data_IF_465247039311
#
_entry.id   IF_465247039311
#
_cell.length_a   1.000
_cell.length_b   1.000
_cell.length_c   1.000
_cell.angle_alpha   90.00
_cell.angle_beta   90.00
_cell.angle_gamma   90.00
#
_symmetry.space_group_name_H-M   'P 1'
#
loop_
_entity.id
_entity.type
_entity.pdbx_description
1 polymer ?
#
# COMPACT_ATOMS: atom_id res chain seq x y z
N UNK A 1 -8.27 1.85 -10.78
CA UNK A 1 -7.76 3.29 -11.29
C UNK A 1 -6.15 2.80 -11.32
N UNK A 2 -5.46 3.25 -12.47
CA UNK A 2 -3.91 3.03 -12.87
C UNK A 2 -3.36 3.91 -11.87
N UNK A 3 -1.85 3.19 -11.38
CA UNK A 3 -1.19 4.40 -10.49
C UNK A 3 0.54 4.08 -11.61
N UNK A 4 0.56 5.10 -11.77
CA UNK A 4 2.19 4.99 -12.68
C UNK A 4 2.98 5.39 -11.61
N UNK A 5 4.35 4.79 -11.45
CA UNK A 5 5.20 5.40 -10.65
C UNK A 5 6.45 5.30 -11.30
N UNK A 6 7.71 6.25 -11.70
CA UNK A 6 8.76 6.68 -12.31
C UNK A 6 9.91 5.84 -10.87
N UNK A 7 10.55 4.84 -11.56
CA UNK A 7 11.37 4.79 -10.07
C UNK A 7 13.01 5.29 -10.26
N UNK A 8 13.90 5.49 -9.47
CA UNK A 8 14.79 6.60 -9.28
C UNK A 8 16.22 5.93 -10.69
N UNK A 9 15.84 4.61 -10.93
CA UNK A 9 17.00 4.54 -12.33
C UNK A 9 16.06 5.04 -13.78
N UNK A 10 14.74 5.80 -13.45
CA UNK A 10 14.63 5.75 -14.37
C UNK A 10 13.19 4.79 -15.33
N UNK A 11 13.32 3.30 -14.64
CA UNK A 11 11.81 2.18 -14.73
C UNK A 11 10.58 3.10 -14.47
N UNK A 12 9.62 2.29 -14.98
CA UNK A 12 8.03 2.73 -14.80
C UNK A 12 7.58 1.39 -14.23
N UNK A 13 6.56 1.93 -12.55
CA UNK A 13 5.90 0.54 -12.76
C UNK A 13 4.92 1.11 -13.13
N UNK A 14 3.71 0.44 -13.54
CA UNK A 14 2.24 0.38 -13.34
C UNK A 14 1.53 -0.38 -12.86
N UNK A 15 0.81 -0.41 -12.11
CA UNK A 15 -0.75 -1.05 -11.59
C UNK A 15 -1.90 -0.59 -12.66
N UNK A 16 -2.08 -1.87 -13.79
CA UNK A 16 -3.01 -2.20 -14.00
C UNK A 16 -4.60 -2.63 -13.87
N UNK A 17 -5.49 -1.54 -13.68
CA UNK A 17 -6.82 -2.96 -14.17
C UNK A 17 -6.87 -3.40 -15.87
N UNK A 18 -6.85 -4.80 -15.76
CA UNK A 18 -7.55 -4.96 -16.91
C UNK A 18 -8.56 -6.09 -16.64
N UNK A 19 -9.85 -5.32 -17.53
CA UNK A 19 -10.83 -6.17 -17.02
C UNK A 19 -10.89 -7.33 -18.18
N UNK A 20 -11.03 -8.58 -17.16
CA UNK A 20 -11.32 -10.09 -18.03
C UNK A 20 -10.68 -10.77 -18.60
N UNK A 21 -8.99 -11.19 -18.37
CA UNK A 21 -8.76 -12.37 -18.36
C UNK A 21 -7.42 -12.57 -17.44
N UNK A 22 -8.02 -12.83 -16.12
CA UNK A 22 -7.35 -13.64 -15.32
C UNK A 22 -5.47 -12.99 -15.21
N UNK A 23 -4.87 -12.33 -15.28
CA UNK A 23 -3.95 -11.71 -14.58
C UNK A 23 -3.53 -10.62 -14.54
N UNK A 24 -4.24 -9.88 -13.35
CA UNK A 24 -4.07 -8.54 -13.00
C UNK A 24 -2.22 -8.09 -12.51
N UNK A 25 -1.92 -7.47 -13.02
CA UNK A 25 -0.12 -7.41 -12.94
C UNK A 25 0.38 -5.89 -12.65
N UNK A 26 1.33 -6.01 -11.85
CA UNK A 26 2.02 -3.96 -11.32
C UNK A 26 3.15 -5.00 -12.81
N UNK A 27 3.15 -4.07 -13.76
CA UNK A 27 4.69 -4.01 -15.09
C UNK A 27 5.20 -3.36 -14.61
N UNK A 28 6.63 -3.45 -14.79
CA UNK A 28 7.62 -2.95 -14.81
C UNK A 28 8.13 -2.56 -16.05
N UNK A 29 8.64 -1.69 -16.83
CA UNK A 29 9.08 -1.64 -17.85
C UNK A 29 10.48 -0.43 -17.63
N UNK A 30 11.37 -0.49 -18.77
CA UNK A 30 12.46 -0.18 -18.86
C UNK A 30 12.59 1.27 -19.43
N UNK A 31 13.77 1.89 -19.29
CA UNK A 31 14.15 3.28 -19.04
C UNK A 31 13.70 3.66 -20.95
N UNK A 32 14.18 2.70 -21.62
CA UNK A 32 13.51 2.47 -23.05
C UNK A 32 12.48 2.26 -23.11
N UNK A 33 11.49 1.83 -22.23
CA UNK A 33 10.23 2.16 -22.70
C UNK A 33 9.98 0.67 -23.14
N UNK A 34 10.55 -0.29 -23.22
CA UNK A 34 10.67 -2.13 -23.36
C UNK A 34 9.91 -2.64 -22.04
N UNK A 35 9.10 -3.58 -21.91
CA UNK A 35 8.37 -4.09 -20.77
C UNK A 35 9.68 -4.89 -20.47
N UNK A 36 9.88 -4.87 -18.96
CA UNK A 36 10.63 -5.69 -18.75
C UNK A 36 9.70 -7.20 -18.14
N UNK A 37 10.18 -8.32 -19.02
CA UNK A 37 9.78 -9.50 -18.74
C UNK A 37 9.90 -10.09 -17.80
N UNK A 38 10.98 -9.99 -17.16
CA UNK A 38 11.54 -10.82 -15.81
C UNK A 38 10.56 -10.37 -14.55
N UNK A 39 9.65 -9.66 -14.50
CA UNK A 39 9.06 -8.64 -13.63
C UNK A 39 7.92 -8.87 -13.63
N UNK A 40 7.40 -10.15 -12.43
CA UNK A 40 5.96 -10.77 -12.75
C UNK A 40 5.63 -10.76 -11.56
N UNK A 41 4.60 -10.29 -11.66
CA UNK A 41 3.75 -9.62 -9.94
C UNK A 41 2.07 -10.00 -10.21
N UNK A 42 2.04 -11.64 -10.07
CA UNK A 42 0.58 -12.18 -9.86
C UNK A 42 -0.31 -11.77 -8.47
N UNK A 43 -1.41 -10.96 -9.14
CA UNK A 43 -3.04 -10.06 -8.06
C UNK A 43 -3.61 -11.09 -8.16
N UNK A 44 -4.12 -11.72 -6.70
CA UNK A 44 -5.32 -12.91 -6.32
C UNK A 44 -6.62 -12.21 -5.70
N UNK A 45 -7.63 -12.55 -6.24
CA UNK A 45 -8.76 -12.00 -5.70
C UNK A 45 -10.21 -13.19 -6.00
N UNK A 46 -11.04 -13.50 -5.60
CA UNK A 46 -12.39 -13.66 -5.75
C UNK A 46 -12.89 -12.87 -6.19
N UNK A 47 -13.19 -12.61 -7.83
CA UNK A 47 -13.89 -11.90 -8.18
C UNK A 47 -12.81 -10.59 -9.04
N UNK A 48 -13.05 -9.30 -8.67
CA UNK A 48 -11.94 -8.07 -8.94
C UNK A 48 -11.12 -7.87 -7.81
N UNK A 49 -9.90 -8.34 -8.01
CA UNK A 49 -8.73 -7.35 -7.23
C UNK A 49 -8.15 -6.15 -7.60
N UNK A 50 -8.24 -4.85 -7.04
CA UNK A 50 -7.67 -3.68 -7.59
C UNK A 50 -6.18 -3.81 -6.61
N UNK A 51 -5.70 -2.79 -7.72
CA UNK A 51 -4.29 -2.30 -6.50
C UNK A 51 -4.39 -0.48 -6.87
N UNK A 52 -4.90 0.00 -5.69
CA UNK A 52 -4.83 1.07 -5.62
C UNK A 52 -4.00 2.21 -5.10
N UNK A 53 -3.12 2.00 -4.49
CA UNK A 53 -1.51 2.50 -4.27
C UNK A 53 -0.16 1.65 -4.72
N UNK A 54 0.92 2.35 -4.98
CA UNK A 54 1.78 1.81 -5.07
C UNK A 54 3.33 2.83 -4.28
N UNK A 55 3.58 2.48 -3.08
CA UNK A 55 4.85 3.35 -2.85
C UNK A 55 6.34 2.80 -2.90
N UNK A 56 7.09 3.28 -3.50
CA UNK A 56 8.40 3.19 -3.91
C UNK A 56 9.27 3.38 -2.31
N UNK A 57 9.74 2.54 -1.74
CA UNK A 57 11.12 2.21 -0.89
C UNK A 57 12.29 2.89 -0.89
N UNK A 58 13.08 3.44 -0.39
CA UNK A 58 14.83 4.04 -0.63
C UNK A 58 15.29 3.13 -1.28
N UNK A 59 15.20 1.61 -0.35
CA UNK A 59 15.82 0.15 -1.15
C UNK A 59 15.56 -0.20 -2.64
N UNK A 60 14.75 0.54 -2.85
CA UNK A 60 13.97 -0.05 -4.48
C UNK A 60 13.03 -1.10 -3.99
N UNK A 61 12.62 -1.40 -3.03
CA UNK A 61 11.18 -2.37 -2.88
C UNK A 61 9.97 -1.57 -2.79
N UNK A 62 8.99 -2.05 -2.97
CA UNK A 62 7.62 -1.14 -3.40
C UNK A 62 6.72 -1.99 -2.37
N UNK A 63 5.84 -1.09 -1.49
CA UNK A 63 4.50 -1.53 -1.24
C UNK A 63 3.40 -1.46 -2.43
N UNK A 64 2.28 -2.21 -2.18
CA UNK A 64 1.57 -2.30 -2.84
C UNK A 64 0.00 -2.99 -1.75
N UNK A 65 -0.81 -1.81 -2.43
CA UNK A 65 -2.21 -1.82 -1.15
C UNK A 65 -3.19 -1.45 -2.66
N UNK A 66 -4.67 -2.26 -1.76
CA UNK A 66 -5.76 -2.27 -2.84
C UNK A 66 -6.77 -3.43 -2.13
N UNK A 67 -7.39 -3.87 -2.65
CA UNK A 67 -8.58 -5.15 -2.93
C UNK A 67 -8.54 -5.87 -3.39
N UNK A 68 -7.37 -6.99 -3.08
CA UNK A 68 -6.37 -8.27 -3.10
C UNK A 68 -6.41 -9.27 -2.02
N UNK A 69 -6.42 -10.39 -2.09
CA UNK A 69 -6.48 -11.22 -1.03
C UNK A 69 -4.93 -12.17 -1.44
N UNK A 70 -4.51 -12.01 -2.49
CA UNK A 70 -2.86 -12.62 -2.90
C UNK A 70 -2.08 -12.22 -3.40
N UNK A 71 -0.90 -13.03 -3.71
CA UNK A 71 0.15 -11.84 -4.42
C UNK A 71 1.13 -12.86 -4.41
N UNK A 72 1.40 -13.22 -5.79
CA UNK A 72 2.48 -14.38 -6.15
C UNK A 72 2.07 -15.86 -6.20
N UNK A 73 0.42 -16.17 -6.00
CA UNK A 73 0.29 -17.60 -5.35
C UNK A 73 0.16 -17.27 -3.49
N UNK A 74 0.55 -16.26 -2.87
CA UNK A 74 0.84 -16.60 -1.29
C UNK A 74 -0.43 -15.38 -1.03
N UNK A 75 -1.27 -16.09 0.28
CA UNK A 75 -2.32 -15.45 0.95
C UNK A 75 -1.38 -14.37 1.51
N UNK A 76 -1.95 -13.44 1.31
CA UNK A 76 -1.66 -11.27 1.62
C UNK A 76 -2.62 -10.71 0.93
N UNK A 77 -2.93 -10.44 1.94
CA UNK A 77 -4.12 -8.78 1.77
C UNK A 77 -4.26 -7.68 1.89
N UNK A 78 -5.07 -7.24 1.27
CA UNK A 78 -4.73 -5.50 1.18
C UNK A 78 -3.44 -4.69 0.81
N UNK A 79 -2.44 -5.48 1.60
CA UNK A 79 -0.95 -4.65 1.62
C UNK A 79 0.00 -6.12 1.33
N UNK A 80 1.00 -5.43 0.52
CA UNK A 80 2.19 -6.46 0.17
C UNK A 80 3.35 -5.94 -0.11
N UNK A 81 4.68 -6.33 0.15
CA UNK A 81 6.10 -5.50 0.14
C UNK A 81 6.48 -6.50 -1.11
N UNK A 82 6.94 -6.13 -2.00
CA UNK A 82 7.65 -6.62 -2.85
C UNK A 82 9.16 -6.25 -3.43
N UNK A 83 10.08 -7.28 -3.47
CA UNK A 83 11.46 -7.12 -3.88
C UNK A 83 11.58 -6.11 -5.34
N UNK A 84 12.79 -5.72 -5.32
CA UNK A 84 12.75 -4.86 -6.54
C UNK A 84 12.61 -6.05 -8.09
N UNK A 85 12.59 -7.01 -7.48
CA UNK A 85 12.43 -8.01 -8.96
C UNK A 85 11.08 -8.46 -8.74
N UNK A 86 10.17 -7.47 -8.23
CA UNK A 86 8.76 -8.21 -8.41
C UNK A 86 8.30 -9.64 -7.57
N UNK A 87 9.46 -9.95 -6.87
CA UNK A 87 9.19 -11.35 -6.10
C UNK A 87 8.37 -10.52 -4.47
N UNK A 88 7.81 -11.65 -3.70
CA UNK A 88 6.98 -10.85 -3.00
C UNK A 88 7.98 -11.06 -1.50
N UNK A 89 8.09 -9.91 -0.85
CA UNK A 89 8.56 -10.04 0.60
C UNK A 89 8.03 -11.05 1.45
N UNK A 90 8.68 -11.80 2.08
CA UNK A 90 8.26 -12.81 2.98
C UNK A 90 8.30 -12.20 4.19
N UNK A 91 9.66 -10.99 4.67
CA UNK A 91 9.56 -10.87 6.05
C UNK A 91 8.92 -9.87 6.08
N UNK A 92 8.18 -9.17 5.42
CA UNK A 92 6.95 -8.34 5.81
C UNK A 92 5.61 -8.94 5.85
N UNK A 93 5.60 -9.29 6.47
CA UNK A 93 4.05 -10.22 7.16
C UNK A 93 3.33 -9.42 8.29
N UNK A 94 2.39 -8.79 8.06
CA UNK A 94 1.63 -8.24 8.83
C UNK A 94 0.77 -9.03 9.97
N UNK A 95 1.00 -9.35 11.38
CA UNK A 95 0.33 -10.18 12.06
C UNK A 95 -1.54 -10.34 11.80
N UNK A 96 -1.97 -11.41 11.95
CA UNK A 96 -3.32 -11.35 12.43
C UNK A 96 -3.53 -10.68 10.92
N UNK A 97 -2.97 -11.25 10.16
CA UNK A 97 -3.60 -11.07 8.47
C UNK A 97 -3.45 -9.58 8.13
N UNK A 98 -2.60 -8.11 8.90
CA UNK A 98 -2.99 -7.08 8.83
C UNK A 98 -4.45 -6.42 8.85
N UNK A 99 -4.26 -5.55 7.92
CA UNK A 99 -5.72 -4.49 7.78
C UNK A 99 -7.17 -5.80 6.68
N UNK A 100 -8.43 -5.52 7.60
CA UNK A 100 -9.50 -6.20 7.21
C UNK A 100 -10.06 -5.74 6.33
N UNK A 101 -9.91 -4.92 5.69
CA UNK A 101 -10.71 -4.16 4.64
C UNK A 101 -9.53 -3.22 3.52
N UNK A 102 -10.44 -2.84 2.41
CA UNK A 102 -9.57 -2.06 1.39
C UNK A 102 -8.76 -0.74 1.55
N UNK A 103 -7.78 -0.95 1.30
CA UNK A 103 -6.80 0.47 1.76
C UNK A 103 -6.65 1.13 0.24
N UNK A 104 -6.50 2.44 0.54
CA UNK A 104 -7.31 3.27 -0.96
C UNK A 104 -5.47 4.39 -0.91
N UNK A 105 -5.31 4.80 0.52
CA UNK A 105 -3.38 4.99 0.03
C UNK A 105 -3.12 4.68 1.11
N UNK A 106 -1.65 4.68 0.72
CA UNK A 106 -0.53 4.37 1.46
C UNK A 106 1.21 5.41 1.45
N UNK A 107 1.37 5.60 2.66
CA UNK A 107 2.48 6.44 2.50
C UNK A 107 3.75 6.14 3.29
N UNK A 108 4.82 6.25 2.77
CA UNK A 108 6.32 6.00 3.95
C UNK A 108 6.61 7.13 4.17
N UNK A 109 7.20 7.01 5.94
CA UNK A 109 7.31 8.43 6.45
C UNK A 109 8.88 8.51 6.14
N UNK A 110 9.67 9.48 6.53
CA UNK A 110 11.09 9.57 6.78
C UNK A 110 11.91 8.47 7.37
N UNK A 111 11.01 7.92 8.61
CA UNK A 111 11.68 7.09 9.18
C UNK A 111 11.20 5.49 9.08
N UNK A 112 10.74 5.89 8.10
CA UNK A 112 10.63 4.00 7.47
C UNK A 112 9.11 3.56 7.67
N UNK A 113 8.93 4.17 8.53
CA UNK A 113 6.76 3.53 9.22
C UNK A 113 6.04 3.92 8.34
N UNK A 114 5.20 3.08 7.49
CA UNK A 114 4.29 3.39 6.97
C UNK A 114 2.19 3.73 7.21
N UNK A 115 2.28 4.80 6.72
CA UNK A 115 0.80 4.81 6.75
C UNK A 115 -0.03 4.35 6.17
N UNK A 116 -1.09 4.10 6.33
CA UNK A 116 -2.15 3.37 5.63
C UNK A 116 -3.70 3.47 5.63
N UNK A 117 -4.07 4.23 4.42
CA UNK A 117 -5.52 5.16 4.69
C UNK A 117 -6.67 4.16 4.12
N UNK A 118 -7.78 3.30 4.75
CA UNK A 118 -8.87 2.63 3.78
C UNK A 118 -10.40 2.96 4.82
N UNK A 119 -10.78 1.53 3.86
CA UNK A 119 -12.53 1.39 4.71
C UNK A 119 -12.56 0.54 6.01
N UNK A 120 -10.96 -0.60 5.77
CA UNK A 120 -11.14 -1.40 7.05
C UNK A 120 -11.40 -0.51 8.59
N UNK A 121 -12.22 -1.98 9.25
CA UNK A 121 -12.61 -1.68 10.47
C UNK A 121 -11.58 -1.93 11.50
N UNK A 122 -10.62 -2.93 11.21
CA UNK A 122 -9.17 -2.89 11.90
C UNK A 122 -8.02 -3.14 11.58
N UNK A 123 -7.14 -3.53 12.30
CA UNK A 123 -5.60 -4.12 11.95
C UNK A 123 -5.38 -4.96 12.77
N UNK A 124 -5.10 -6.06 12.43
CA UNK A 124 -4.18 -6.97 13.35
C UNK A 124 -5.29 -7.44 14.25
N UNK A 125 -6.97 -7.55 13.84
CA UNK A 125 -8.02 -7.62 15.11
C UNK A 125 -7.93 -6.73 15.85
N UNK A 126 -7.36 -5.67 15.62
CA UNK A 126 -7.76 -4.35 16.70
C UNK A 126 -8.57 -3.15 15.66
N UNK A 127 -9.84 -3.07 16.32
CA UNK A 127 -10.61 -2.59 15.88
C UNK A 127 -10.44 -1.45 16.55
N UNK A 128 -9.60 -0.33 16.90
CA UNK A 128 -9.36 0.45 17.47
C UNK A 128 -8.45 1.35 16.29
N UNK A 129 -7.80 0.83 15.48
CA UNK A 129 -7.36 1.08 14.06
C UNK A 129 -7.91 0.67 13.04
N UNK A 130 -9.46 1.89 13.18
CA UNK A 130 -10.24 1.81 11.89
C UNK A 130 -9.53 2.99 10.96
N UNK A 131 -10.12 2.53 9.72
CA UNK A 131 -9.98 3.96 8.26
C UNK A 131 -8.65 4.71 8.82
N UNK A 132 -7.20 4.78 9.08
CA UNK A 132 -6.05 5.20 9.73
C UNK A 132 -5.29 4.33 10.03
N UNK A 133 -4.21 3.77 10.19
CA UNK A 133 -3.38 3.10 10.73
C UNK A 133 -1.66 3.49 9.90
N UNK A 134 -0.67 2.79 11.38
CA UNK A 134 0.21 2.95 11.05
C UNK A 134 1.34 1.68 11.04
N UNK A 135 1.89 1.22 10.62
CA UNK A 135 2.65 0.37 10.64
C UNK A 135 4.00 0.76 10.59
N UNK A 136 5.41 -0.78 11.40
CA UNK A 136 6.43 -0.58 11.16
C UNK A 136 6.90 -0.75 10.17
N UNK A 137 8.05 -0.68 9.98
CA UNK A 137 9.34 -0.39 8.93
C UNK A 137 9.09 -2.16 8.11
N UNK A 138 9.01 -3.08 8.90
CA UNK A 138 8.69 -4.92 8.79
C UNK A 138 7.17 -4.93 8.73
N UNK A 139 6.64 -4.44 8.96
CA UNK A 139 4.74 -4.49 8.67
C UNK A 139 4.08 -5.09 9.99
N UNK A 140 4.64 -4.87 11.16
CA UNK A 140 4.33 -5.05 12.39
C UNK A 140 2.99 -3.52 12.66
N UNK A 141 1.89 -3.47 13.34
CA UNK A 141 1.11 -2.59 13.78
C UNK A 141 2.36 -1.74 14.58
N UNK A 142 2.44 -0.46 14.40
CA UNK A 142 2.40 0.54 15.74
C UNK A 142 1.25 1.02 16.65
N UNK A 143 1.20 0.73 17.64
CA UNK A 143 0.08 0.34 18.36
C UNK A 143 0.10 1.98 19.24
N UNK A 144 1.25 2.69 19.02
CA UNK A 144 1.68 3.72 19.55
C UNK A 144 0.51 5.11 18.87
N UNK A 145 0.34 4.89 17.41
CA UNK A 145 -0.36 5.48 16.66
C UNK A 145 -1.96 4.74 16.71
N UNK A 146 -2.75 6.41 17.29
CA UNK A 146 -3.89 6.22 17.77
C UNK A 146 -4.71 7.00 17.06
N UNK A 147 -4.92 7.59 15.84
CA UNK A 147 -5.85 9.15 15.68
C UNK A 147 -7.56 8.29 15.63
N UNK A 148 -8.26 9.16 16.35
CA UNK A 148 -9.53 9.26 16.41
C UNK A 148 -10.05 9.36 14.85
N UNK A 149 -10.60 8.99 13.75
CA UNK A 149 -11.06 9.10 13.28
C UNK A 149 -12.92 8.72 12.71
N UNK A 150 -13.74 9.05 12.69
CA UNK A 150 -15.18 9.11 12.13
C UNK A 150 -15.38 8.70 10.78
N UNK A 151 -14.23 9.22 9.74
CA UNK A 151 -15.09 8.19 8.16
C UNK A 151 -13.97 8.06 7.78
N UNK A 152 -13.94 7.32 6.51
CA UNK A 152 -12.88 6.68 5.93
C UNK A 152 -11.69 7.30 5.07
N UNK A 153 -10.68 6.92 5.00
CA UNK A 153 -9.46 7.96 4.71
C UNK A 153 -9.44 7.41 3.26
N UNK A 154 -9.58 8.09 2.31
CA UNK A 154 -9.16 7.81 0.77
C UNK A 154 -8.00 8.57 -0.08
N UNK A 155 -7.44 9.35 0.93
CA UNK A 155 -5.74 9.64 0.29
C UNK A 155 -5.03 9.84 1.75
N UNK A 156 -3.79 10.24 1.87
CA UNK A 156 -2.96 10.45 3.05
C UNK A 156 -2.12 11.10 2.18
N UNK A 157 -1.33 12.74 2.93
CA UNK A 157 -0.30 13.68 2.36
C UNK A 157 0.06 13.58 3.47
N UNK A 158 1.74 14.05 3.63
CA UNK A 158 2.48 14.38 4.33
C UNK A 158 3.43 15.17 4.28
N UNK A 159 3.11 16.59 4.79
CA UNK A 159 3.78 17.96 4.57
C UNK A 159 5.17 17.72 4.70
N UNK A 160 6.60 18.59 4.47
CA UNK A 160 7.72 18.74 5.04
C UNK A 160 7.84 18.83 6.79
N UNK A 161 7.29 19.87 6.72
CA UNK A 161 6.59 19.60 8.82
C UNK A 161 6.72 18.50 9.47
N UNK A 162 6.26 17.01 8.35
CA UNK A 162 5.69 16.22 9.22
C UNK A 162 4.05 16.42 9.46
N UNK A 163 3.65 16.79 9.35
CA UNK A 163 2.04 17.21 9.31
C UNK A 163 1.15 16.32 8.57
N UNK A 164 -0.08 15.11 8.78
CA UNK A 164 -0.40 14.44 7.94
C UNK A 164 -1.57 15.02 7.47
N UNK A 165 -1.71 15.40 6.69
CA UNK A 165 -3.02 15.57 5.73
C UNK A 165 -3.79 14.57 5.53
N UNK A 166 -5.01 14.16 5.59
CA UNK A 166 -6.16 13.12 5.42
C UNK A 166 -7.05 13.64 4.75
N UNK A 167 -7.70 12.71 3.46
CA UNK A 167 -9.00 13.17 3.05
C UNK A 167 -9.61 12.01 2.47
N UNK A 168 -10.98 12.23 2.62
CA UNK A 168 -12.19 10.97 3.06
C UNK A 168 -13.35 11.94 1.90
N UNK A 169 -14.45 11.00 2.05
CA UNK A 169 -15.59 10.94 1.31
C UNK A 169 -16.65 12.36 1.83
N UNK A 170 -16.19 12.56 3.07
CA UNK A 170 -17.62 13.72 3.50
C UNK A 170 -16.46 14.92 4.87
N UNK A 171 -14.98 14.47 4.58
CA UNK A 171 -14.51 15.47 5.59
C UNK A 171 -13.02 15.45 5.04
N UNK A 172 -11.60 16.46 5.41
CA UNK A 172 -10.58 16.24 5.45
C UNK A 172 -10.27 16.85 6.90
N UNK A 173 -8.79 16.52 7.34
CA UNK A 173 -8.34 17.07 8.85
C UNK A 173 -6.82 16.57 8.72
N UNK A 174 -5.94 17.61 9.19
CA UNK A 174 -4.65 17.94 9.77
C UNK A 174 -4.32 16.95 10.77
N UNK A 175 -3.45 16.35 10.75
CA UNK A 175 -2.96 15.38 12.06
C UNK A 175 -1.86 16.36 12.53
N UNK A 176 -1.22 16.54 13.69
CA UNK A 176 0.21 16.90 14.30
C UNK A 176 1.29 16.55 13.60
N UNK A 177 2.35 16.57 13.59
CA UNK A 177 3.65 15.68 13.61
C UNK A 177 3.24 14.83 14.68
N UNK A 178 4.01 13.60 14.44
CA UNK A 178 4.44 12.15 14.90
C UNK A 178 5.29 12.66 16.21
N UNK A 179 4.89 11.66 17.28
CA UNK A 179 6.23 11.61 18.39
C UNK A 179 7.03 10.91 17.75
N UNK A 180 8.22 10.94 18.10
CA UNK A 180 9.64 10.47 17.76
C UNK A 180 10.05 9.18 18.37
#
# INVERSE_FOLDING_TARGET
AYEIKILPDGKVLIATDVTQTSSRQVLKFNADGMRDESFLVSIFYPGSASINKIAVQPDGKFLIVGNFTGVNNTARAFIARLNADGTLDTAFNPPGGGANGTIYDVMIQPDGKILIGGDFTGVNFDTSKKYLARLNADGTLDTAFSPVLSTKVRTIKIQPNGKILIGGITSAAVLPPEPG
#
